data_IF_232048823638
#
_entry.id   IF_232048823638
#
_cell.length_a   1.000
_cell.length_b   1.000
_cell.length_c   1.000
_cell.angle_alpha   90.00
_cell.angle_beta   90.00
_cell.angle_gamma   90.00
#
_symmetry.space_group_name_H-M   'P 1'
#
loop_
_entity.id
_entity.type
_entity.pdbx_description
1 polymer ?
#
# COMPACT_ATOMS: atom_id res chain seq x y z
N UNK A 1 -12.42 -18.55 -43.02
CA UNK A 1 -11.68 -19.99 -43.02
C UNK A 1 -10.75 -19.28 -41.67
N UNK A 2 -9.62 -18.61 -41.86
CA UNK A 2 -8.68 -18.01 -41.14
C UNK A 2 -9.28 -17.85 -39.53
N UNK A 3 -9.72 -16.86 -39.43
CA UNK A 3 -11.07 -16.64 -38.32
C UNK A 3 -11.64 -17.49 -37.17
N UNK A 4 -11.33 -18.41 -37.79
CA UNK A 4 -12.24 -19.74 -37.65
C UNK A 4 -11.19 -20.27 -36.47
N UNK A 5 -10.05 -20.38 -37.50
CA UNK A 5 -9.12 -21.20 -37.13
C UNK A 5 -8.20 -20.45 -35.97
N UNK A 6 -8.56 -19.06 -35.55
CA UNK A 6 -7.76 -18.22 -34.70
C UNK A 6 -8.93 -17.93 -33.62
N UNK A 7 -10.39 -18.56 -33.56
CA UNK A 7 -10.77 -18.85 -32.53
C UNK A 7 -11.23 -19.72 -32.00
N UNK A 8 -10.74 -21.16 -32.66
CA UNK A 8 -10.55 -22.67 -32.47
C UNK A 8 -9.41 -22.35 -31.43
N UNK A 9 -8.34 -21.76 -32.12
CA UNK A 9 -6.85 -21.83 -31.21
C UNK A 9 -7.12 -21.30 -30.03
N UNK A 10 -7.55 -20.18 -29.61
CA UNK A 10 -7.73 -19.41 -28.61
C UNK A 10 -8.45 -20.05 -27.50
N UNK A 11 -9.51 -21.33 -27.94
CA UNK A 11 -10.12 -22.16 -27.35
C UNK A 11 -9.34 -23.08 -26.81
N UNK A 12 -8.65 -23.60 -27.65
CA UNK A 12 -7.53 -24.62 -27.22
C UNK A 12 -6.87 -24.28 -26.36
N UNK A 13 -5.82 -23.45 -26.90
CA UNK A 13 -5.53 -22.08 -25.46
C UNK A 13 -6.08 -22.51 -23.80
N UNK A 14 -6.94 -21.82 -24.19
CA UNK A 14 -7.72 -20.96 -22.79
C UNK A 14 -8.60 -22.59 -22.58
N UNK A 15 -8.76 -23.59 -22.97
CA UNK A 15 -8.51 -24.82 -22.24
C UNK A 15 -7.59 -25.85 -21.58
N UNK A 16 -6.42 -25.60 -22.20
CA UNK A 16 -5.41 -26.02 -21.67
C UNK A 16 -4.97 -25.12 -20.55
N UNK A 17 -4.82 -23.98 -20.40
CA UNK A 17 -4.96 -23.66 -19.38
C UNK A 17 -5.50 -23.48 -18.25
N UNK A 18 -6.54 -23.73 -18.32
CA UNK A 18 -8.03 -24.33 -17.32
C UNK A 18 -7.40 -25.34 -16.94
N UNK A 19 -7.08 -26.14 -17.67
CA UNK A 19 -6.62 -27.94 -17.30
C UNK A 19 -5.16 -27.85 -16.38
N UNK A 20 -4.67 -26.94 -16.74
CA UNK A 20 -3.47 -27.16 -15.84
C UNK A 20 -2.89 -26.50 -14.64
N UNK A 21 -4.52 -24.87 -14.90
CA UNK A 21 -4.58 -24.49 -13.36
C UNK A 21 -5.84 -25.43 -12.28
N UNK A 22 -6.79 -26.41 -12.68
CA UNK A 22 -7.34 -27.57 -12.19
C UNK A 22 -6.10 -28.55 -11.80
N UNK A 23 -5.40 -28.99 -12.14
CA UNK A 23 -4.28 -29.83 -12.41
C UNK A 23 -3.07 -29.12 -10.99
N UNK A 24 -3.03 -27.84 -10.93
CA UNK A 24 -2.43 -27.30 -10.17
C UNK A 24 -2.95 -26.83 -8.78
N UNK A 25 -4.15 -26.55 -8.84
CA UNK A 25 -5.20 -26.51 -7.97
C UNK A 25 -5.55 -27.71 -7.04
N UNK A 26 -5.51 -28.95 -7.78
CA UNK A 26 -6.00 -30.28 -7.15
C UNK A 26 -4.55 -30.98 -6.63
N UNK A 27 -3.39 -30.66 -6.83
CA UNK A 27 -2.01 -31.34 -6.51
C UNK A 27 -1.56 -29.90 -5.17
N UNK A 28 -1.92 -28.84 -5.53
CA UNK A 28 -2.02 -27.53 -3.99
C UNK A 28 -2.84 -28.64 -2.86
N UNK A 29 -4.27 -28.55 -2.98
CA UNK A 29 -5.31 -29.40 -2.62
C UNK A 29 -4.23 -30.48 -1.35
N UNK A 30 -3.82 -31.53 -2.53
CA UNK A 30 -3.27 -32.89 -1.84
C UNK A 30 -2.40 -32.81 -1.07
N UNK A 31 -1.19 -31.81 -1.42
CA UNK A 31 0.05 -31.61 -0.92
C UNK A 31 -0.82 -30.85 0.81
N UNK A 32 -2.04 -29.69 0.92
CA UNK A 32 -1.79 -29.13 2.32
C UNK A 32 -2.98 -30.39 3.04
N UNK A 33 -3.71 -31.47 2.27
CA UNK A 33 -4.42 -32.13 2.73
C UNK A 33 -3.66 -33.53 4.08
N UNK A 34 -2.73 -33.61 3.89
CA UNK A 34 -1.88 -34.46 4.23
C UNK A 34 -1.33 -34.00 6.31
N UNK A 35 -2.39 -33.36 6.60
CA UNK A 35 -2.15 -33.12 8.05
C UNK A 35 -3.27 -34.50 9.13
N UNK A 36 -2.49 -35.31 8.37
CA UNK A 36 -2.85 -36.82 9.54
C UNK A 36 -3.17 -36.16 10.96
N UNK A 37 -4.38 -36.02 11.58
CA UNK A 37 -3.86 -35.91 13.12
C UNK A 37 -3.35 -37.14 13.58
N UNK A 38 -2.56 -37.86 13.79
CA UNK A 38 -2.43 -38.56 14.54
C UNK A 38 -2.86 -38.68 16.22
N UNK A 39 -3.73 -38.75 16.11
CA UNK A 39 -4.77 -39.21 17.39
C UNK A 39 -3.49 -40.37 18.06
N UNK A 40 -2.84 -40.10 19.38
CA UNK A 40 -2.11 -40.83 19.35
C UNK A 40 -3.09 -41.66 20.35
N UNK A 41 -3.38 -42.64 21.05
CA UNK A 41 -4.16 -43.34 21.96
C UNK A 41 -3.19 -43.00 23.46
N UNK A 42 -3.46 -42.14 24.25
CA UNK A 42 -2.76 -42.44 25.43
C UNK A 42 -3.17 -42.94 26.92
N UNK A 43 -4.13 -43.28 26.65
CA UNK A 43 -4.98 -44.68 27.77
C UNK A 43 -3.98 -45.29 28.45
N UNK A 44 -2.89 -45.97 27.35
CA UNK A 44 -2.33 -47.31 27.61
C UNK A 44 -0.87 -47.51 28.15
N UNK A 45 -0.75 -45.63 28.13
CA UNK A 45 0.97 -45.48 28.85
C UNK A 45 1.06 -45.92 29.79
N UNK A 46 2.21 -46.08 30.77
CA UNK A 46 2.66 -45.71 32.12
C UNK A 46 2.90 -43.69 32.15
N UNK A 47 3.01 -43.99 33.21
CA UNK A 47 3.73 -42.13 33.74
C UNK A 47 4.94 -41.73 33.46
N UNK A 48 5.95 -42.27 33.14
CA UNK A 48 7.28 -42.46 32.78
C UNK A 48 7.27 -42.19 31.57
N UNK A 49 6.38 -43.17 30.52
CA UNK A 49 6.63 -43.06 29.40
C UNK A 49 6.11 -41.85 28.64
N UNK A 50 4.59 -41.48 29.46
CA UNK A 50 4.37 -40.14 29.27
C UNK A 50 5.11 -39.12 29.45
N UNK A 51 5.85 -38.72 30.28
CA UNK A 51 6.63 -37.67 30.52
C UNK A 51 7.98 -37.88 29.45
N UNK A 52 8.64 -39.04 28.72
CA UNK A 52 9.44 -39.00 28.22
C UNK A 52 8.75 -38.87 26.43
N UNK A 53 7.96 -39.03 26.31
CA UNK A 53 7.39 -38.65 24.85
C UNK A 53 6.93 -36.85 25.16
N UNK A 54 6.40 -36.18 26.14
CA UNK A 54 6.56 -35.22 26.00
C UNK A 54 7.54 -34.35 26.03
N UNK A 55 8.50 -34.50 26.60
CA UNK A 55 10.08 -34.31 26.70
C UNK A 55 10.50 -34.41 25.05
N UNK A 56 10.29 -35.30 24.51
CA UNK A 56 10.51 -35.47 22.91
C UNK A 56 9.65 -34.65 22.12
N UNK A 57 8.62 -34.76 22.81
CA UNK A 57 7.57 -33.85 21.47
C UNK A 57 7.73 -32.01 21.58
N UNK A 58 7.98 -31.90 22.82
CA UNK A 58 8.08 -30.27 23.17
C UNK A 58 10.02 -30.27 22.41
N UNK A 59 11.04 -30.69 22.66
CA UNK A 59 12.09 -30.64 21.72
C UNK A 59 12.02 -30.80 20.47
N UNK A 60 11.64 -31.58 19.91
CA UNK A 60 11.11 -31.69 18.13
C UNK A 60 9.76 -30.38 17.58
N UNK A 61 9.05 -30.05 18.71
CA UNK A 61 8.49 -28.74 18.54
C UNK A 61 9.34 -27.98 18.57
N UNK A 62 9.72 -27.23 19.56
CA UNK A 62 10.99 -26.02 19.63
C UNK A 62 11.75 -25.70 18.44
N UNK A 63 12.67 -27.10 17.88
CA UNK A 63 13.63 -27.31 16.99
C UNK A 63 13.42 -27.36 15.79
N UNK A 64 11.59 -27.05 15.34
CA UNK A 64 10.79 -27.17 14.16
C UNK A 64 10.74 -25.88 14.13
N UNK A 65 10.30 -25.23 15.19
CA UNK A 65 9.85 -23.56 15.40
C UNK A 65 11.09 -22.59 14.88
N UNK A 66 11.95 -23.26 15.87
CA UNK A 66 13.38 -22.27 15.10
C UNK A 66 14.01 -22.45 14.17
N UNK A 67 13.99 -23.41 13.48
CA UNK A 67 13.92 -24.04 11.92
C UNK A 67 13.25 -22.97 11.22
N UNK A 68 11.93 -23.06 11.33
CA UNK A 68 10.41 -22.34 10.43
C UNK A 68 11.04 -20.89 10.49
N UNK A 69 11.21 -20.43 11.75
CA UNK A 69 11.77 -18.43 12.37
C UNK A 69 12.68 -18.24 11.42
N UNK A 70 14.18 -19.00 11.04
CA UNK A 70 15.26 -18.80 10.40
C UNK A 70 14.59 -19.01 9.00
N UNK A 71 14.37 -19.71 8.72
CA UNK A 71 13.52 -20.08 6.73
C UNK A 71 12.91 -18.80 6.66
N UNK A 72 11.84 -17.97 7.41
CA UNK A 72 10.79 -17.21 7.31
C UNK A 72 11.50 -15.72 7.37
N UNK A 73 12.65 -15.67 8.45
CA UNK A 73 14.35 -14.79 7.96
C UNK A 73 14.67 -14.59 6.87
N UNK A 74 15.39 -15.48 6.48
CA UNK A 74 15.86 -15.61 5.19
C UNK A 74 15.28 -15.16 4.31
N UNK A 75 13.72 -15.83 3.81
CA UNK A 75 13.05 -15.35 3.03
C UNK A 75 12.95 -14.13 3.10
N UNK A 76 12.32 -13.32 4.27
CA UNK A 76 12.20 -11.88 3.99
C UNK A 76 13.19 -11.20 3.83
N UNK A 77 14.42 -11.59 4.15
CA UNK A 77 16.15 -10.71 3.29
C UNK A 77 16.11 -11.07 1.76
N UNK A 78 16.07 -12.33 1.29
CA UNK A 78 16.05 -12.30 -0.08
C UNK A 78 15.03 -11.78 -0.56
N UNK A 79 13.28 -11.70 0.00
CA UNK A 79 12.78 -10.97 -0.61
C UNK A 79 13.04 -9.37 -0.86
N UNK A 80 13.44 -8.78 0.18
CA UNK A 80 14.04 -7.15 0.70
C UNK A 80 15.31 -7.00 -0.68
N UNK A 81 16.18 -8.07 -0.88
CA UNK A 81 17.40 -8.11 -1.80
C UNK A 81 16.89 -7.99 -3.26
N UNK A 82 15.39 -8.74 -3.39
CA UNK A 82 14.65 -8.59 -4.98
C UNK A 82 14.45 -7.29 -5.26
N UNK A 83 13.35 -6.77 -4.21
CA UNK A 83 11.70 -6.01 -4.50
C UNK A 83 12.33 -5.07 -3.34
N UNK A 84 13.89 -4.50 -3.09
CA UNK A 84 13.64 -3.53 -1.66
C UNK A 84 14.39 -2.29 -2.86
N UNK A 85 13.97 -1.23 -1.93
CA UNK A 85 14.26 -0.23 -2.78
C UNK A 85 15.77 0.45 -3.21
N UNK A 86 16.88 -0.60 -2.56
CA UNK A 86 18.35 -0.87 -2.57
C UNK A 86 18.55 -1.57 -3.96
N UNK A 87 17.62 -2.31 -4.46
CA UNK A 87 17.60 -3.06 -5.75
C UNK A 87 17.50 -2.78 -6.72
N UNK A 88 16.40 -1.77 -6.79
CA UNK A 88 16.21 -0.84 -8.18
C UNK A 88 17.30 -0.10 -7.97
N UNK A 89 18.62 0.19 -7.29
CA UNK A 89 19.43 1.33 -7.77
C UNK A 89 20.68 0.24 -8.25
N UNK A 90 21.08 -0.53 -7.98
CA UNK A 90 22.26 -1.51 -8.10
C UNK A 90 22.08 -2.41 -9.52
N UNK A 91 21.89 -2.14 -10.83
CA UNK A 91 21.88 -2.48 -11.92
C UNK A 91 23.29 -2.06 -12.99
N UNK A 92 24.23 -2.55 -12.65
CA UNK A 92 25.30 -2.03 -13.20
C UNK A 92 25.42 -2.24 -15.27
N UNK A 93 25.62 -0.64 -15.42
CA UNK A 93 25.09 -0.09 -16.97
C UNK A 93 23.83 0.46 -16.88
N UNK A 94 22.71 0.12 -15.99
CA UNK A 94 21.65 1.14 -16.82
C UNK A 94 21.58 2.48 -15.88
N UNK A 95 21.71 3.08 -16.68
CA UNK A 95 21.69 5.08 -16.45
C UNK A 95 20.60 5.16 -16.16
N UNK A 96 20.50 4.98 -14.79
CA UNK A 96 19.73 5.56 -13.40
C UNK A 96 19.27 6.95 -14.00
N UNK A 97 17.86 7.30 -14.46
CA UNK A 97 17.37 8.75 -15.21
C UNK A 97 17.96 9.88 -13.88
N UNK A 98 17.65 9.00 -12.77
CA UNK A 98 17.23 10.07 -11.84
C UNK A 98 19.10 10.70 -11.43
N UNK A 99 19.78 9.83 -12.18
CA UNK A 99 21.20 10.52 -11.65
C UNK A 99 21.85 11.42 -12.61
N UNK A 100 21.48 11.28 -13.99
CA UNK A 100 21.52 11.99 -15.27
C UNK A 100 21.15 13.40 -14.46
N UNK A 101 21.94 14.79 -14.78
CA UNK A 101 21.18 15.94 -14.52
C UNK A 101 20.04 16.12 -16.01
N UNK A 102 19.61 15.56 -16.46
CA UNK A 102 18.79 15.66 -18.36
C UNK A 102 18.03 16.64 -17.79
N UNK A 103 17.16 17.08 -16.31
CA UNK A 103 15.83 17.97 -16.40
C UNK A 103 17.24 18.88 -15.58
N UNK A 104 17.76 19.25 -15.13
CA UNK A 104 18.90 20.15 -14.04
C UNK A 104 19.53 21.14 -15.31
N UNK A 105 19.16 21.34 -16.13
CA UNK A 105 20.13 22.24 -17.53
C UNK A 105 19.70 23.49 -17.09
N UNK A 106 19.05 24.28 -16.73
CA UNK A 106 18.65 25.29 -15.69
C UNK A 106 18.71 25.95 -15.00
N UNK A 107 19.37 24.99 -14.32
CA UNK A 107 20.11 25.54 -12.62
C UNK A 107 21.62 25.10 -12.99
N UNK A 108 22.23 24.12 -13.68
CA UNK A 108 23.39 24.41 -13.87
C UNK A 108 24.06 25.34 -14.51
N UNK A 109 23.57 26.09 -15.37
CA UNK A 109 23.67 27.09 -16.12
C UNK A 109 23.31 29.01 -16.33
N UNK A 110 22.87 28.98 -14.10
CA UNK A 110 22.42 29.72 -13.58
C UNK A 110 23.16 30.56 -13.18
N UNK A 111 23.84 31.67 -13.57
CA UNK A 111 24.78 32.13 -13.18
C UNK A 111 24.67 32.46 -11.66
N UNK A 112 25.85 32.68 -10.35
CA UNK A 112 25.24 32.92 -8.88
C UNK A 112 25.05 34.09 -8.84
N UNK A 113 23.96 34.32 -8.41
CA UNK A 113 23.23 35.87 -8.04
C UNK A 113 24.93 36.64 -6.90
N UNK A 114 24.83 37.54 -7.70
CA UNK A 114 25.58 38.70 -7.26
C UNK A 114 25.72 38.81 -5.68
N UNK A 115 25.79 38.53 -4.63
CA UNK A 115 26.56 38.81 -3.17
C UNK A 115 26.08 40.45 -3.39
N UNK A 116 24.70 40.91 -3.19
CA UNK A 116 24.80 42.27 -2.69
C UNK A 116 25.32 42.62 -1.30
N UNK A 117 26.09 43.63 -1.84
CA UNK A 117 27.60 44.22 -1.22
C UNK A 117 27.12 44.23 0.40
N UNK A 118 28.60 43.76 0.79
CA UNK A 118 28.25 44.21 2.24
C UNK A 118 27.69 45.22 3.25
N UNK A 119 26.33 45.02 3.70
CA UNK A 119 26.01 45.78 4.33
C UNK A 119 26.82 46.04 5.70
N UNK A 120 27.82 45.42 5.63
CA UNK A 120 28.73 44.93 6.98
C UNK A 120 28.82 46.61 7.59
N UNK A 121 28.56 48.05 7.19
CA UNK A 121 29.02 48.90 7.98
C UNK A 121 28.40 49.91 8.76
N UNK A 122 26.72 49.63 9.49
CA UNK A 122 26.06 49.69 9.97
C UNK A 122 25.56 48.87 10.86
N UNK A 123 26.21 48.39 11.63
CA UNK A 123 25.75 47.94 13.39
C UNK A 123 26.74 46.94 14.29
N UNK A 124 27.69 47.80 14.76
CA UNK A 124 28.55 47.34 15.28
C UNK A 124 27.57 48.24 17.06
N UNK A 125 26.42 48.59 16.48
CA UNK A 125 25.84 48.88 17.84
C UNK A 125 24.74 47.64 19.01
N UNK A 126 24.80 46.31 18.41
CA UNK A 126 24.21 45.46 19.17
C UNK A 126 24.50 43.94 19.10
N UNK A 127 26.13 43.66 19.22
CA UNK A 127 26.12 42.65 19.58
C UNK A 127 25.72 41.93 21.09
N UNK A 128 24.72 41.51 21.10
CA UNK A 128 24.48 40.30 21.59
C UNK A 128 22.74 40.38 21.85
N UNK A 129 22.49 39.44 20.49
CA UNK A 129 20.96 38.71 20.11
C UNK A 129 21.63 37.46 19.86
N UNK A 130 21.23 36.32 20.83
CA UNK A 130 21.46 34.92 20.15
C UNK A 130 20.89 34.86 19.19
N UNK A 131 21.80 34.08 18.42
CA UNK A 131 21.46 33.19 17.18
C UNK A 131 20.91 32.13 17.03
N UNK A 132 19.43 32.03 17.54
CA UNK A 132 18.49 31.28 17.20
C UNK A 132 18.01 31.09 15.67
N UNK A 133 18.74 29.99 15.39
CA UNK A 133 18.38 29.10 13.99
C UNK A 133 17.19 29.12 14.24
N UNK A 134 16.13 30.09 13.24
CA UNK A 134 15.22 29.90 13.13
C UNK A 134 14.88 28.78 12.20
N UNK A 135 14.44 27.69 12.40
CA UNK A 135 14.06 26.50 11.52
C UNK A 135 13.37 27.41 10.96
N UNK A 136 13.27 27.54 9.48
CA UNK A 136 12.24 27.96 8.82
C UNK A 136 11.37 26.47 8.40
N UNK A 137 9.95 26.93 9.10
CA UNK A 137 8.99 25.70 9.29
C UNK A 137 8.59 25.72 7.60
N UNK A 138 8.54 24.57 6.84
CA UNK A 138 8.12 24.19 5.71
C UNK A 138 6.67 25.07 5.53
N UNK A 139 6.21 25.99 4.85
CA UNK A 139 4.77 25.93 4.88
C UNK A 139 3.65 24.88 4.36
N UNK A 140 3.20 24.79 5.04
CA UNK A 140 2.31 23.56 4.26
C UNK A 140 1.45 23.69 3.25
N UNK A 141 1.88 23.41 2.11
CA UNK A 141 0.62 24.01 1.08
C UNK A 141 -0.78 23.72 1.50
N UNK A 142 -1.46 24.04 2.66
CA UNK A 142 -2.88 23.97 2.68
C UNK A 142 -3.25 25.02 1.12
N UNK A 143 -3.87 24.71 0.06
CA UNK A 143 -4.72 25.07 -0.94
C UNK A 143 -5.81 25.39 -0.12
N UNK A 144 -5.97 26.42 0.18
CA UNK A 144 -6.79 27.32 0.46
C UNK A 144 -8.32 27.08 -0.33
N UNK A 145 -9.17 25.80 0.35
CA UNK A 145 -10.46 25.74 -0.67
C UNK A 145 -11.70 26.80 -0.21
N UNK A 146 -10.94 28.02 0.40
CA UNK A 146 -11.61 29.29 0.61
C UNK A 146 -12.76 29.88 -0.08
N UNK A 147 -12.05 29.77 -1.69
CA UNK A 147 -12.84 30.47 -2.35
C UNK A 147 -13.67 29.48 -4.05
N UNK A 148 -13.60 28.12 -3.34
CA UNK A 148 -14.65 27.53 -4.03
C UNK A 148 -16.36 27.78 -3.92
N UNK A 149 -17.24 28.20 -5.01
CA UNK A 149 -18.30 28.40 -5.17
C UNK A 149 -18.87 26.86 -4.08
N UNK A 150 -19.72 27.05 -2.75
CA UNK A 150 -20.23 25.75 -2.37
C UNK A 150 -21.93 25.85 -3.15
N UNK A 151 -22.23 25.02 -4.15
CA UNK A 151 -23.58 24.70 -4.10
C UNK A 151 -24.18 23.19 -2.79
N UNK A 152 -25.30 23.84 -2.32
CA UNK A 152 -25.90 23.17 -1.42
C UNK A 152 -27.16 22.13 -2.24
N UNK A 153 -27.40 21.11 -2.43
CA UNK A 153 -28.45 20.08 -2.68
C UNK A 153 -28.76 19.26 -1.68
N UNK A 154 -30.28 19.66 -1.68
CA UNK A 154 -30.79 19.57 -0.12
C UNK A 154 -31.77 18.24 -0.75
N UNK A 155 -31.68 17.16 -0.54
CA UNK A 155 -32.67 16.19 -0.86
C UNK A 155 -33.90 15.92 0.00
N UNK A 156 -35.04 16.77 0.31
CA UNK A 156 -36.31 16.53 1.26
C UNK A 156 -37.11 16.03 0.41
N UNK A 157 -37.89 14.81 1.14
CA UNK A 157 -38.77 13.77 0.52
C UNK A 157 -40.15 15.06 0.68
N UNK A 158 -41.25 15.16 -0.15
CA UNK A 158 -42.17 15.63 -0.07
C UNK A 158 -43.62 15.43 0.86
N UNK A 159 -44.36 15.85 1.53
CA UNK A 159 -44.90 15.31 2.59
C UNK A 159 -45.70 13.74 2.24
N UNK A 160 -46.10 13.64 0.97
CA UNK A 160 -46.82 12.16 0.62
C UNK A 160 -46.16 11.06 0.53
N UNK A 161 -44.65 11.35 0.38
CA UNK A 161 -43.75 10.19 0.13
C UNK A 161 -43.16 10.06 1.59
N UNK A 162 -43.00 11.23 2.62
CA UNK A 162 -42.96 10.50 3.93
C UNK A 162 -43.71 9.58 4.74
N UNK A 163 -44.72 9.17 4.20
CA UNK A 163 -45.69 7.80 4.19
C UNK A 163 -45.56 6.65 4.15
N UNK A 164 -45.06 5.47 4.59
CA UNK A 164 -44.72 4.16 4.40
C UNK A 164 -45.61 3.71 2.97
N UNK A 165 -45.42 3.33 2.01
CA UNK A 165 -46.72 2.67 1.27
C UNK A 165 -47.27 1.24 1.98
N UNK A 166 -46.41 0.58 2.53
CA UNK A 166 -46.51 -0.75 3.64
C UNK A 166 -47.22 -0.59 4.83
N UNK A 167 -46.84 0.44 5.37
CA UNK A 167 -47.47 0.48 7.27
C UNK A 167 -47.97 1.38 7.25
N UNK A 168 -48.28 2.36 6.29
CA UNK A 168 -48.72 4.02 6.55
C UNK A 168 -48.07 5.22 7.34
N UNK A 169 -47.39 4.49 9.05
CA UNK A 169 -46.80 5.38 9.42
C UNK A 169 -45.71 6.08 8.89
N UNK A 170 -45.13 7.41 9.22
CA UNK A 170 -44.29 8.45 9.35
C UNK A 170 -42.68 7.82 8.76
N UNK A 171 -42.24 8.19 7.87
CA UNK A 171 -40.50 7.29 7.88
C UNK A 171 -40.17 8.24 8.86
N UNK A 172 -39.34 7.51 9.99
CA UNK A 172 -37.93 8.22 10.43
C UNK A 172 -37.45 8.62 9.68
N UNK A 173 -36.25 10.11 10.43
CA UNK A 173 -35.32 10.29 9.50
C UNK A 173 -34.17 9.81 8.99
N UNK A 174 -33.65 9.22 8.61
CA UNK A 174 -32.28 8.60 8.45
C UNK A 174 -31.05 9.57 8.71
N UNK A 175 -30.20 8.58 8.80
CA UNK A 175 -29.10 9.75 9.28
C UNK A 175 -28.35 10.33 8.21
N UNK A 176 -28.14 11.70 8.05
CA UNK A 176 -27.40 11.92 7.20
C UNK A 176 -26.33 11.51 6.46
N UNK A 177 -25.83 11.79 4.98
CA UNK A 177 -24.52 11.30 4.63
C UNK A 177 -23.95 12.72 3.53
N UNK A 178 -23.58 13.77 4.10
CA UNK A 178 -22.78 14.66 3.68
C UNK A 178 -21.26 14.11 2.30
N UNK A 179 -21.76 14.37 1.44
CA UNK A 179 -20.48 14.28 0.17
C UNK A 179 -20.21 15.99 -0.65
N UNK A 180 -18.88 16.03 -0.44
CA UNK A 180 -18.14 17.09 -1.03
C UNK A 180 -17.71 16.74 -2.22
N UNK A 181 -17.85 17.60 -3.48
CA UNK A 181 -18.04 16.75 -4.85
C UNK A 181 -17.03 18.52 -5.23
N UNK A 182 -16.00 18.37 -5.64
CA UNK A 182 -15.60 19.88 -6.33
C UNK A 182 -15.76 20.06 -7.89
N UNK A 183 -16.44 20.66 -8.38
CA UNK A 183 -16.57 20.92 -9.64
C UNK A 183 -15.64 21.88 -10.12
N UNK A 184 -15.22 21.51 -11.78
CA UNK A 184 -14.44 22.48 -12.19
C UNK A 184 -15.00 23.77 -13.09
N UNK A 185 -14.93 24.40 -12.36
CA UNK A 185 -14.82 25.91 -12.98
C UNK A 185 -14.54 26.00 -14.32
N UNK A 186 -15.02 25.71 -15.69
CA UNK A 186 -14.31 25.66 -17.01
C UNK A 186 -14.67 27.51 -16.95
N UNK A 187 -13.10 28.38 -17.30
CA UNK A 187 -12.96 29.44 -17.30
C UNK A 187 -12.83 29.45 -19.13
N UNK A 188 -14.50 30.15 -19.54
CA UNK A 188 -13.74 30.44 -20.78
C UNK A 188 -13.09 31.37 -20.84
N UNK A 189 -12.01 31.55 -21.59
CA UNK A 189 -11.56 32.54 -21.58
C UNK A 189 -11.49 33.21 -23.16
N UNK A 190 -11.98 34.58 -22.93
CA UNK A 190 -12.64 35.51 -24.05
C UNK A 190 -11.51 35.45 -25.15
#
# INVERSE_FOLDING_TARGET
MRKINDFMRCFLVYFITLLIEIKVHKYYNICMNNKDKKETDLSGLSREELEKKYVQLNTKYNSTIAKLNWYLEQYRLAMQKRYGKSSEKEIDGQINLSDLPLFNEAETFREPFNVENDLSKYSEAEKNVDISISNKKKKSRKKSIDNLPVVTDVYELTKEEQICPNCKSVLHEMKEKVRVDVNEVNHIFP
#
